data_IF_183269696553
#
_entry.id   IF_183269696553
#
_cell.length_a   1.000
_cell.length_b   1.000
_cell.length_c   1.000
_cell.angle_alpha   90.00
_cell.angle_beta   90.00
_cell.angle_gamma   90.00
#
_symmetry.space_group_name_H-M   'P 1'
#
loop_
_entity.id
_entity.type
_entity.pdbx_description
1 polymer ?
#
# COMPACT_ATOMS: atom_id res chain seq x y z
N UNK A 1 22.26 -68.66 -25.52
CA UNK A 1 21.06 -68.64 -24.41
C UNK A 1 21.68 -67.42 -23.42
N UNK A 2 22.72 -67.30 -23.48
CA UNK A 2 22.79 -65.93 -22.22
C UNK A 2 22.29 -64.09 -22.75
N UNK A 3 21.56 -64.29 -23.74
CA UNK A 3 21.11 -62.78 -24.53
C UNK A 3 19.92 -62.92 -24.52
N UNK A 4 19.34 -64.28 -24.31
CA UNK A 4 17.79 -64.04 -23.40
C UNK A 4 17.84 -63.93 -22.40
N UNK A 5 18.32 -64.45 -21.49
CA UNK A 5 18.43 -63.90 -19.66
C UNK A 5 18.75 -62.53 -19.80
N UNK A 6 19.89 -62.04 -20.55
CA UNK A 6 19.91 -60.55 -19.78
C UNK A 6 18.45 -60.01 -20.04
N UNK A 7 18.16 -59.61 -21.97
CA UNK A 7 16.84 -59.31 -21.57
C UNK A 7 15.71 -59.05 -20.83
N UNK A 8 15.66 -60.36 -20.76
CA UNK A 8 14.24 -60.84 -19.35
C UNK A 8 14.46 -60.17 -18.06
N UNK A 9 15.89 -59.62 -17.48
CA UNK A 9 16.09 -59.31 -16.05
C UNK A 9 16.28 -57.53 -16.30
N UNK A 10 16.46 -57.32 -17.70
CA UNK A 10 16.46 -55.83 -17.62
C UNK A 10 15.34 -55.60 -18.02
N UNK A 11 14.38 -56.43 -18.76
CA UNK A 11 13.07 -55.64 -18.68
C UNK A 11 11.84 -56.19 -17.12
N UNK A 12 12.50 -57.07 -16.38
CA UNK A 12 11.55 -56.97 -15.34
C UNK A 12 12.20 -56.34 -14.26
N UNK A 13 13.19 -55.81 -14.57
CA UNK A 13 13.93 -54.83 -13.85
C UNK A 13 13.13 -52.99 -13.91
N UNK A 14 12.69 -53.07 -15.05
CA UNK A 14 12.19 -51.67 -15.58
C UNK A 14 10.49 -51.93 -14.95
N UNK A 15 9.66 -53.44 -15.33
CA UNK A 15 8.51 -53.42 -14.37
C UNK A 15 8.73 -52.93 -13.50
N UNK A 16 9.80 -53.50 -12.74
CA UNK A 16 9.61 -52.91 -11.14
C UNK A 16 9.99 -52.03 -10.74
N UNK A 17 10.47 -51.15 -11.57
CA UNK A 17 10.90 -49.42 -11.37
C UNK A 17 10.23 -48.83 -11.81
N UNK A 18 8.79 -49.33 -12.70
CA UNK A 18 7.80 -48.84 -13.20
C UNK A 18 6.53 -49.01 -12.44
N UNK A 19 6.73 -50.00 -12.02
CA UNK A 19 5.34 -50.64 -10.88
C UNK A 19 5.70 -50.15 -9.82
N UNK A 20 7.56 -49.76 -9.50
CA UNK A 20 7.60 -49.15 -7.80
C UNK A 20 7.01 -48.01 -7.66
N UNK A 21 7.85 -46.99 -8.95
CA UNK A 21 6.91 -45.47 -9.26
C UNK A 21 5.37 -45.66 -9.80
N UNK A 22 4.46 -46.61 -10.74
CA UNK A 22 3.43 -46.08 -10.29
C UNK A 22 2.56 -47.00 -8.68
N UNK A 23 3.43 -47.87 -7.79
CA UNK A 23 2.43 -48.06 -6.98
C UNK A 23 2.88 -46.95 -5.35
N UNK A 24 3.95 -46.59 -5.76
CA UNK A 24 4.15 -45.66 -4.72
C UNK A 24 3.52 -44.52 -4.73
N UNK A 25 2.61 -43.75 -5.43
CA UNK A 25 2.35 -42.18 -5.53
C UNK A 25 0.52 -41.87 -5.63
N UNK A 26 0.64 -43.01 -6.77
CA UNK A 26 -0.96 -42.82 -7.08
C UNK A 26 -2.01 -43.49 -5.88
N UNK A 27 -1.43 -43.48 -4.43
CA UNK A 27 -2.23 -44.28 -3.57
C UNK A 27 -2.31 -43.40 -2.36
N UNK A 28 -1.33 -41.98 -1.94
CA UNK A 28 -1.34 -41.18 -1.13
C UNK A 28 -2.66 -40.50 -1.51
N UNK A 29 -3.13 -41.08 -0.39
CA UNK A 29 -4.36 -40.30 0.43
C UNK A 29 -4.52 -38.91 0.45
N UNK A 30 -4.51 -38.74 -0.57
CA UNK A 30 -4.96 -36.81 -0.52
C UNK A 30 -5.91 -36.11 0.54
N UNK A 31 -5.10 -35.52 1.44
CA UNK A 31 -5.70 -35.54 2.51
C UNK A 31 -5.62 -34.17 3.12
N UNK A 32 -4.58 -33.48 2.64
CA UNK A 32 -4.41 -31.88 3.08
C UNK A 32 -4.00 -30.62 1.74
N UNK A 33 -5.52 -30.32 1.69
CA UNK A 33 -5.29 -29.46 -0.06
C UNK A 33 -5.44 -27.95 0.49
N UNK A 34 -4.40 -27.61 0.22
CA UNK A 34 -3.94 -26.03 0.39
C UNK A 34 -4.17 -25.55 -0.88
N UNK A 35 -5.16 -25.79 -1.83
CA UNK A 35 -5.46 -24.72 -2.85
C UNK A 35 -6.71 -24.54 -2.20
N UNK A 36 -7.40 -25.25 -1.64
CA UNK A 36 -8.81 -24.63 -0.89
C UNK A 36 -8.96 -23.59 -0.24
N UNK A 37 -7.33 -23.14 0.47
CA UNK A 37 -7.37 -22.15 1.42
C UNK A 37 -8.16 -21.01 0.91
N UNK A 38 -8.46 -19.89 1.06
CA UNK A 38 -9.27 -18.89 0.43
C UNK A 38 -9.18 -17.59 1.90
N UNK A 39 -8.74 -17.85 3.20
CA UNK A 39 -8.26 -17.15 4.54
C UNK A 39 -7.15 -17.59 4.93
N UNK A 40 -6.66 -16.57 5.70
CA UNK A 40 -5.49 -16.61 6.52
C UNK A 40 -6.35 -17.44 7.82
N UNK A 41 -7.33 -17.55 8.01
CA UNK A 41 -8.16 -18.02 9.21
C UNK A 41 -8.17 -19.74 8.79
N UNK A 42 -8.57 -19.78 7.08
CA UNK A 42 -8.57 -21.07 6.87
C UNK A 42 -7.67 -21.95 7.25
N UNK A 43 -6.12 -21.12 6.57
CA UNK A 43 -5.38 -21.48 6.49
C UNK A 43 -4.47 -22.16 7.90
N UNK A 44 -4.55 -21.17 8.93
CA UNK A 44 -4.05 -21.76 10.61
C UNK A 44 -5.18 -22.80 10.54
N UNK A 45 -6.37 -23.37 10.44
CA UNK A 45 -7.41 -24.39 10.27
C UNK A 45 -6.84 -25.39 9.88
N UNK A 46 -6.48 -25.34 8.57
CA UNK A 46 -5.98 -26.73 8.34
C UNK A 46 -4.80 -26.56 8.73
N UNK A 47 -3.19 -25.65 8.76
CA UNK A 47 -2.76 -25.99 9.31
C UNK A 47 -2.62 -26.88 11.10
N UNK A 48 -3.26 -26.04 11.82
CA UNK A 48 -3.51 -26.65 13.13
C UNK A 48 -4.06 -28.20 12.85
N UNK A 49 -4.74 -28.50 12.00
CA UNK A 49 -5.56 -29.76 11.73
C UNK A 49 -4.29 -30.64 11.33
N UNK A 50 -3.44 -30.16 10.57
CA UNK A 50 -2.75 -31.08 9.80
C UNK A 50 -1.68 -31.84 11.20
N UNK A 51 -1.11 -30.41 12.07
CA UNK A 51 -0.75 -30.40 13.44
C UNK A 51 -0.90 -31.75 14.34
N UNK A 52 -2.16 -31.40 14.73
CA UNK A 52 -3.16 -32.37 16.12
C UNK A 52 -3.21 -33.35 15.55
N UNK A 53 -3.07 -33.87 14.15
CA UNK A 53 -3.29 -34.73 14.02
C UNK A 53 -2.11 -35.93 13.51
N UNK A 54 -0.99 -35.19 13.57
CA UNK A 54 0.37 -35.70 13.60
C UNK A 54 0.58 -35.45 14.32
N UNK A 55 0.20 -35.17 15.77
CA UNK A 55 0.61 -34.47 16.88
C UNK A 55 2.18 -35.46 17.55
N UNK A 56 2.21 -36.67 17.72
CA UNK A 56 3.48 -37.76 17.70
C UNK A 56 4.87 -37.00 16.86
N UNK A 57 4.85 -36.70 15.91
CA UNK A 57 5.53 -36.15 15.33
C UNK A 57 6.09 -34.86 15.28
N UNK A 58 5.41 -34.03 16.28
CA UNK A 58 5.72 -32.85 16.41
C UNK A 58 6.20 -32.24 18.06
N UNK A 59 7.48 -31.44 18.31
CA UNK A 59 7.24 -30.97 19.40
C UNK A 59 6.07 -30.66 20.55
N UNK A 60 5.92 -31.00 21.66
CA UNK A 60 4.89 -30.75 22.73
C UNK A 60 4.80 -29.44 22.62
N UNK A 61 5.90 -28.34 22.44
CA UNK A 61 5.88 -27.39 23.41
C UNK A 61 5.54 -26.42 21.77
N UNK A 62 5.76 -27.37 20.86
CA UNK A 62 4.98 -26.41 19.55
C UNK A 62 3.76 -26.42 19.71
N UNK A 63 3.20 -28.23 19.62
CA UNK A 63 1.51 -28.37 20.06
C UNK A 63 0.95 -27.55 21.02
N UNK A 64 1.30 -27.17 21.51
CA UNK A 64 1.20 -26.35 22.86
C UNK A 64 0.59 -24.99 22.22
N UNK A 65 2.12 -24.46 21.82
CA UNK A 65 1.57 -23.33 21.18
C UNK A 65 0.59 -22.64 20.17
N UNK A 66 0.51 -23.97 19.31
CA UNK A 66 -0.42 -23.67 18.27
C UNK A 66 -2.31 -23.98 18.78
N UNK A 67 -2.08 -24.89 20.02
CA UNK A 67 -3.33 -25.05 20.93
C UNK A 67 -3.59 -23.58 21.77
N UNK A 68 -2.61 -23.02 22.15
CA UNK A 68 -2.84 -22.11 23.03
C UNK A 68 -3.58 -20.84 21.69
N UNK A 69 -2.67 -20.69 20.51
CA UNK A 69 -2.97 -19.72 19.56
C UNK A 69 -3.93 -19.82 18.58
N UNK A 70 -4.90 -21.50 18.50
CA UNK A 70 -5.82 -21.57 17.42
C UNK A 70 -7.24 -21.04 18.66
N UNK A 71 -6.85 -20.32 19.58
CA UNK A 71 -8.12 -19.88 20.78
C UNK A 71 -8.43 -18.68 20.81
N UNK A 72 -6.82 -17.47 20.09
CA UNK A 72 -6.92 -15.75 20.26
C UNK A 72 -6.52 -16.07 18.61
N UNK A 73 -7.30 -14.90 18.09
CA UNK A 73 -7.21 -14.38 16.66
C UNK A 73 -5.49 -13.49 16.87
N UNK A 74 -4.42 -14.42 16.07
CA UNK A 74 -3.38 -13.92 17.09
C UNK A 74 -2.41 -13.67 15.41
N UNK A 75 -1.62 -12.50 15.67
CA UNK A 75 -0.71 -12.43 14.27
C UNK A 75 0.74 -12.95 14.37
N UNK A 76 0.93 -13.73 13.56
CA UNK A 76 2.51 -14.30 13.92
C UNK A 76 3.34 -13.56 12.97
N UNK A 77 3.43 -11.75 14.12
CA UNK A 77 4.74 -11.24 13.81
C UNK A 77 5.76 -11.94 14.34
N UNK A 78 6.79 -12.74 13.46
CA UNK A 78 8.06 -12.68 13.31
C UNK A 78 9.20 -12.55 14.19
N UNK A 79 8.97 -12.57 15.47
CA UNK A 79 9.64 -12.59 16.77
C UNK A 79 10.10 -13.59 17.36
N UNK A 80 9.19 -14.92 18.03
CA UNK A 80 9.83 -15.77 18.52
C UNK A 80 9.97 -17.20 18.07
N UNK A 81 9.55 -17.41 16.82
CA UNK A 81 10.13 -18.56 16.40
C UNK A 81 11.42 -19.05 15.67
N UNK A 82 11.98 -17.71 16.19
CA UNK A 82 13.48 -18.21 15.53
C UNK A 82 14.76 -18.99 16.00
N UNK A 83 14.63 -20.05 16.95
CA UNK A 83 15.14 -20.91 17.19
C UNK A 83 15.11 -21.89 17.36
N UNK A 84 14.79 -22.42 15.98
CA UNK A 84 14.86 -23.66 15.20
C UNK A 84 14.09 -24.53 15.02
N UNK A 85 12.14 -23.88 14.80
CA UNK A 85 11.54 -24.97 14.08
C UNK A 85 10.57 -23.59 13.02
N UNK A 86 10.99 -23.10 12.10
CA UNK A 86 10.51 -22.31 11.29
C UNK A 86 8.92 -23.29 11.13
N UNK A 87 7.91 -22.96 10.92
CA UNK A 87 6.60 -23.41 10.97
C UNK A 87 6.64 -24.10 9.20
N UNK A 88 7.02 -25.27 9.41
CA UNK A 88 7.86 -26.42 8.24
C UNK A 88 6.42 -27.33 8.61
N UNK A 89 5.67 -27.61 7.67
CA UNK A 89 5.01 -28.91 7.62
C UNK A 89 5.78 -29.70 6.28
N UNK A 90 5.75 -31.21 7.01
CA UNK A 90 6.04 -32.12 5.73
C UNK A 90 5.38 -33.64 6.29
N UNK A 91 4.23 -33.29 5.95
CA UNK A 91 3.36 -34.75 5.89
C UNK A 91 2.67 -35.28 4.90
N UNK A 92 2.22 -36.76 5.22
CA UNK A 92 1.78 -37.70 3.93
C UNK A 92 0.73 -36.57 3.53
N UNK A 93 0.10 -36.74 2.27
CA UNK A 93 -1.23 -36.77 1.74
C UNK A 93 -1.08 -35.33 1.41
N UNK A 94 -0.30 -34.05 1.84
CA UNK A 94 -0.25 -32.55 1.57
C UNK A 94 -0.42 -32.53 -0.20
N UNK A 95 -1.07 -31.62 -0.65
CA UNK A 95 -1.34 -31.43 -2.23
C UNK A 95 -1.86 -29.91 -2.07
N UNK A 96 -1.36 -29.10 -3.45
CA UNK A 96 -1.80 -28.00 -3.82
C UNK A 96 -2.86 -28.31 -5.49
N UNK A 97 -4.30 -28.28 -5.30
CA UNK A 97 -5.28 -28.74 -6.49
C UNK A 97 -5.06 -30.12 -6.73
N UNK A 98 -4.39 -30.82 -6.40
CA UNK A 98 -3.74 -32.49 -6.83
C UNK A 98 -2.28 -32.48 -7.07
N UNK A 99 -1.61 -31.44 -6.64
CA UNK A 99 -0.37 -31.78 -7.01
C UNK A 99 0.53 -31.79 -5.66
N UNK A 100 1.40 -32.45 -5.57
CA UNK A 100 1.94 -33.23 -4.25
C UNK A 100 3.21 -32.39 -4.08
N UNK A 101 2.57 -32.31 -2.09
CA UNK A 101 4.16 -31.09 -1.61
C UNK A 101 5.05 -31.62 -1.09
N UNK A 102 5.98 -31.11 -1.13
CA UNK A 102 7.67 -31.41 -0.35
C UNK A 102 7.26 -30.53 1.16
N UNK A 103 6.57 -29.45 1.25
CA UNK A 103 6.66 -28.90 2.10
C UNK A 103 6.18 -27.36 2.35
N UNK A 104 5.29 -27.55 3.64
CA UNK A 104 4.39 -25.91 3.47
C UNK A 104 5.28 -24.92 4.84
N UNK A 105 5.49 -24.07 4.35
CA UNK A 105 6.26 -22.80 5.00
C UNK A 105 5.16 -22.17 5.51
N UNK A 106 4.99 -21.28 6.88
CA UNK A 106 3.87 -20.31 7.20
C UNK A 106 5.06 -19.42 7.97
N UNK A 107 4.83 -18.13 7.73
CA UNK A 107 5.31 -16.56 8.49
C UNK A 107 4.70 -15.73 8.37
N UNK A 108 4.10 -15.42 9.02
CA UNK A 108 2.65 -14.52 9.46
C UNK A 108 1.73 -14.66 8.67
N UNK A 109 1.79 -13.97 7.46
CA UNK A 109 0.46 -13.40 6.41
C UNK A 109 0.56 -14.84 5.34
N UNK A 110 1.66 -15.15 5.35
CA UNK A 110 2.64 -15.30 4.26
C UNK A 110 2.50 -17.15 3.92
N UNK A 111 1.97 -17.84 3.37
CA UNK A 111 2.25 -19.81 3.05
C UNK A 111 3.17 -19.74 2.44
N UNK A 112 4.52 -20.49 2.09
CA UNK A 112 4.99 -20.58 0.45
C UNK A 112 4.98 -22.04 0.66
N UNK A 113 4.35 -22.79 -0.41
CA UNK A 113 3.71 -23.74 -0.72
C UNK A 113 4.96 -24.24 -1.91
N UNK A 114 5.83 -25.20 -1.29
CA UNK A 114 6.89 -26.22 -2.41
C UNK A 114 6.59 -27.32 -2.74
N UNK A 115 6.53 -27.11 -4.16
CA UNK A 115 6.57 -28.78 -4.95
C UNK A 115 7.40 -29.57 -4.29
N UNK A 116 6.81 -31.13 -4.23
CA UNK A 116 7.84 -31.90 -4.14
C UNK A 116 8.84 -31.74 -5.85
N UNK A 117 10.47 -31.38 -5.10
CA UNK A 117 11.48 -31.77 -6.09
C UNK A 117 11.46 -33.02 -6.85
N UNK A 118 10.71 -34.04 -6.42
CA UNK A 118 10.64 -35.44 -7.25
C UNK A 118 10.05 -35.35 -8.47
N UNK A 119 8.64 -34.89 -8.33
CA UNK A 119 7.70 -34.45 -9.44
C UNK A 119 7.73 -33.41 -10.43
N UNK A 120 8.55 -32.42 -10.23
CA UNK A 120 9.07 -31.13 -10.93
C UNK A 120 7.46 -30.75 -11.51
N UNK A 121 6.50 -30.21 -10.72
CA UNK A 121 5.28 -30.01 -10.83
C UNK A 121 5.25 -29.01 -11.15
N UNK A 122 6.09 -28.25 -12.09
CA UNK A 122 6.53 -26.97 -12.61
C UNK A 122 4.77 -26.08 -13.39
N UNK A 123 4.39 -27.33 -14.36
CA UNK A 123 3.55 -26.86 -15.28
C UNK A 123 2.19 -27.12 -14.60
N UNK A 124 1.96 -28.32 -13.68
CA UNK A 124 0.77 -28.87 -12.87
C UNK A 124 0.85 -27.40 -11.82
N UNK A 125 1.54 -27.00 -11.23
CA UNK A 125 1.03 -25.77 -10.60
C UNK A 125 0.91 -24.39 -11.21
N UNK A 126 1.43 -24.16 -12.20
CA UNK A 126 1.45 -23.23 -13.37
C UNK A 126 -0.38 -23.25 -13.80
N UNK A 127 -1.05 -24.44 -14.22
CA UNK A 127 -2.23 -24.67 -14.55
C UNK A 127 -3.10 -24.39 -13.19
N UNK A 128 -2.73 -25.25 -12.15
CA UNK A 128 -3.75 -24.84 -10.82
C UNK A 128 -3.97 -23.41 -10.23
N UNK A 129 -2.82 -22.96 -10.54
CA UNK A 129 -2.59 -21.09 -10.50
C UNK A 129 -3.30 -20.34 -11.02
N UNK A 130 -3.79 -21.00 -12.64
CA UNK A 130 -4.18 -20.05 -13.66
C UNK A 130 -5.56 -20.53 -13.88
N UNK A 131 -6.38 -21.87 -13.42
CA UNK A 131 -7.45 -21.96 -12.99
C UNK A 131 -7.89 -21.33 -11.91
N UNK A 132 -7.24 -21.54 -10.83
CA UNK A 132 -7.65 -20.50 -9.49
C UNK A 132 -7.58 -18.82 -9.74
N UNK A 133 -6.69 -18.70 -10.23
CA UNK A 133 -7.03 -16.91 -10.35
C UNK A 133 -7.18 -16.10 -11.36
N UNK A 134 -6.96 -17.11 -12.69
CA UNK A 134 -7.07 -16.44 -13.77
C UNK A 134 -5.42 -16.42 -14.57
N UNK A 135 -6.12 -15.68 -15.92
CA UNK A 135 -4.37 -14.89 -16.41
C UNK A 135 -3.78 -14.71 -15.85
N UNK A 136 -2.22 -15.12 -15.60
CA UNK A 136 -1.22 -14.12 -14.76
C UNK A 136 -0.75 -13.01 -15.89
N UNK A 137 -0.13 -12.03 -15.14
CA UNK A 137 0.48 -11.15 -15.99
C UNK A 137 1.63 -11.67 -15.86
N UNK A 138 2.87 -11.91 -16.65
CA UNK A 138 4.03 -12.05 -16.35
C UNK A 138 4.72 -11.26 -16.50
N UNK A 139 6.04 -11.22 -15.71
CA UNK A 139 7.03 -10.22 -15.26
C UNK A 139 8.15 -11.22 -15.32
N UNK A 140 9.40 -10.89 -16.31
CA UNK A 140 10.73 -11.18 -16.50
C UNK A 140 11.51 -11.04 -14.29
N UNK A 141 11.72 -11.70 -13.95
CA UNK A 141 12.98 -11.71 -12.95
C UNK A 141 13.92 -11.38 -13.20
N UNK A 142 14.92 -10.77 -12.11
CA UNK A 142 16.41 -11.04 -12.20
C UNK A 142 16.76 -12.34 -12.19
N UNK A 143 17.04 -13.15 -12.98
CA UNK A 143 17.45 -14.34 -12.85
C UNK A 143 16.38 -15.72 -13.51
N UNK A 144 17.55 -16.94 -13.00
CA UNK A 144 16.91 -18.26 -14.71
C UNK A 144 15.83 -18.33 -14.46
N UNK A 145 14.50 -17.71 -13.66
CA UNK A 145 13.51 -18.07 -12.98
C UNK A 145 12.23 -17.51 -13.65
N UNK A 146 10.88 -17.56 -13.46
CA UNK A 146 9.18 -16.67 -13.81
C UNK A 146 8.69 -16.83 -12.87
N UNK A 147 8.35 -15.24 -12.65
CA UNK A 147 7.35 -14.82 -11.68
C UNK A 147 6.02 -14.53 -12.58
N UNK A 148 5.20 -15.29 -11.91
CA UNK A 148 3.34 -14.56 -11.56
C UNK A 148 2.98 -14.19 -10.72
N UNK A 149 2.54 -13.35 -10.90
CA UNK A 149 1.83 -12.24 -9.75
C UNK A 149 0.10 -11.72 -9.82
N UNK A 150 -0.62 -12.39 -8.96
CA UNK A 150 -2.16 -12.45 -9.01
C UNK A 150 -2.56 -10.98 -7.51
N UNK A 151 -3.26 -10.16 -7.88
CA UNK A 151 -3.74 -9.21 -7.15
C UNK A 151 -5.53 -9.61 -6.96
N UNK A 152 -5.61 -10.19 -6.33
CA UNK A 152 -6.64 -10.38 -5.83
C UNK A 152 -7.42 -9.52 -4.62
N UNK A 153 -8.61 -9.22 -4.07
CA UNK A 153 -9.07 -8.41 -3.13
C UNK A 153 -8.61 -8.50 -1.96
N UNK A 154 -8.59 -9.57 -1.16
CA UNK A 154 -8.15 -9.98 -0.12
C UNK A 154 -6.23 -10.74 -0.08
N UNK A 155 -5.33 -11.16 -1.43
CA UNK A 155 -4.50 -11.81 -1.30
C UNK A 155 -3.61 -11.05 -2.43
N UNK A 156 -2.59 -11.46 -2.14
CA UNK A 156 -1.68 -11.38 -3.20
C UNK A 156 -1.12 -12.92 -3.21
N UNK A 157 -1.09 -13.36 -4.88
CA UNK A 157 -0.39 -14.63 -4.99
C UNK A 157 0.46 -14.35 -5.79
N UNK A 158 1.97 -14.78 -5.52
CA UNK A 158 2.71 -15.24 -6.08
C UNK A 158 3.71 -16.65 -6.35
N UNK A 159 3.70 -16.82 -7.66
CA UNK A 159 4.25 -18.16 -8.12
C UNK A 159 5.71 -17.51 -8.50
N UNK A 160 6.70 -18.60 -7.94
CA UNK A 160 8.02 -18.24 -8.64
C UNK A 160 8.29 -19.69 -9.13
N UNK A 161 8.57 -19.84 -10.16
CA UNK A 161 8.66 -21.12 -11.06
C UNK A 161 10.68 -20.92 -10.98
N UNK A 162 11.49 -21.85 -10.95
CA UNK A 162 13.03 -22.07 -10.59
C UNK A 162 13.14 -22.96 -11.72
N UNK A 163 13.51 -22.89 -13.28
CA UNK A 163 13.92 -23.56 -14.07
C UNK A 163 15.18 -24.35 -13.60
N UNK A 164 15.18 -25.76 -13.97
CA UNK A 164 16.54 -26.91 -13.69
C UNK A 164 17.02 -26.68 -15.56
N UNK A 165 16.23 -26.70 -16.69
CA UNK A 165 16.86 -26.63 -17.76
C UNK A 165 16.70 -25.83 -18.76
N UNK A 166 15.86 -24.95 -18.42
CA UNK A 166 15.07 -23.89 -19.27
C UNK A 166 15.49 -22.68 -18.83
N UNK A 167 15.16 -21.53 -20.22
CA UNK A 167 15.60 -19.60 -19.96
C UNK A 167 14.30 -19.13 -20.10
N UNK A 168 13.44 -19.48 -20.42
CA UNK A 168 12.01 -19.21 -20.86
C UNK A 168 10.43 -19.52 -20.61
N UNK A 169 9.51 -19.11 -20.39
CA UNK A 169 8.09 -19.73 -19.81
C UNK A 169 7.93 -20.41 -21.40
N UNK A 170 8.17 -20.76 -22.69
CA UNK A 170 8.30 -21.64 -23.37
C UNK A 170 8.63 -23.02 -23.09
N UNK A 171 9.33 -22.76 -22.71
CA UNK A 171 10.27 -24.40 -22.00
C UNK A 171 10.14 -25.16 -20.63
N UNK A 172 9.13 -24.44 -20.36
CA UNK A 172 8.47 -25.58 -19.31
C UNK A 172 8.32 -26.61 -19.24
N UNK A 173 9.36 -27.48 -18.73
CA UNK A 173 9.44 -29.27 -18.74
C UNK A 173 8.82 -29.73 -17.49
N UNK A 174 8.95 -30.89 -17.98
CA UNK A 174 8.47 -31.72 -16.50
C UNK A 174 9.40 -32.11 -15.44
N UNK A 175 10.23 -30.99 -15.42
CA UNK A 175 11.60 -31.42 -14.77
C UNK A 175 11.94 -29.88 -13.97
N UNK A 176 10.84 -29.16 -14.20
CA UNK A 176 11.25 -27.82 -13.49
C UNK A 176 10.59 -27.89 -11.87
N UNK A 177 11.17 -26.87 -11.08
CA UNK A 177 10.52 -27.33 -9.96
C UNK A 177 10.05 -25.60 -9.48
N UNK A 178 8.66 -25.50 -8.99
CA UNK A 178 8.08 -24.26 -8.45
C UNK A 178 8.04 -24.33 -7.10
N UNK A 179 7.16 -23.07 -6.58
CA UNK A 179 7.62 -22.39 -5.41
C UNK A 179 6.30 -21.25 -5.29
N UNK A 180 5.18 -21.58 -5.03
CA UNK A 180 4.27 -20.75 -4.87
C UNK A 180 4.24 -20.25 -3.64
N UNK A 181 4.18 -18.59 -3.35
CA UNK A 181 3.53 -18.22 -2.23
C UNK A 181 2.48 -17.16 -2.38
N UNK A 182 1.81 -17.72 -1.09
CA UNK A 182 0.39 -16.66 -1.39
C UNK A 182 0.29 -16.20 -0.01
N UNK A 183 0.47 -15.20 0.04
CA UNK A 183 0.44 -13.65 0.96
C UNK A 183 -1.05 -13.31 1.05
N UNK A 184 -1.77 -13.79 2.16
CA UNK A 184 -3.06 -13.53 2.75
C UNK A 184 -2.98 -12.00 3.42
N UNK A 185 -3.44 -10.98 2.82
CA UNK A 185 -4.05 -9.61 3.28
C UNK A 185 -4.28 -9.74 4.71
N UNK A 186 -4.43 -8.69 5.59
CA UNK A 186 -5.24 -9.09 6.70
C UNK A 186 -6.73 -8.38 6.03
N UNK A 187 -7.54 -9.47 6.93
CA UNK A 187 -9.01 -8.98 6.70
C UNK A 187 -9.24 -8.22 7.60
N UNK A 188 -9.81 -6.74 6.96
CA UNK A 188 -10.29 -5.60 8.28
C UNK A 188 -11.62 -5.47 7.86
N UNK A 189 -12.67 -5.60 9.19
CA UNK A 189 -14.12 -5.14 9.10
C UNK A 189 -14.09 -3.52 9.20
N UNK A 190 -12.96 -2.94 9.41
CA UNK A 190 -13.63 -1.10 9.52
C UNK A 190 -13.45 -0.83 7.71
N UNK A 191 -14.47 0.29 7.28
CA UNK A 191 -14.83 0.15 6.70
C UNK A 191 -13.77 1.49 5.83
N UNK A 192 -12.98 2.18 6.69
CA UNK A 192 -11.56 3.12 6.17
C UNK A 192 -10.45 1.80 5.58
N UNK A 193 -10.57 0.62 6.13
CA UNK A 193 -9.50 -0.29 5.73
C UNK A 193 -10.00 -0.94 3.84
N UNK A 194 -11.22 -0.73 3.33
CA UNK A 194 -12.21 -1.01 2.47
C UNK A 194 -12.77 -0.26 1.90
N UNK A 195 -12.07 1.23 2.04
CA UNK A 195 -12.55 2.30 1.20
C UNK A 195 -12.88 2.02 -0.59
N UNK A 196 -11.74 1.28 -1.11
CA UNK A 196 -11.88 0.67 -2.46
C UNK A 196 -13.46 0.86 -3.13
N UNK A 197 -14.09 -0.16 -1.87
CA UNK A 197 -15.58 -0.74 -2.52
C UNK A 197 -16.44 0.64 -2.73
N UNK A 198 -16.17 1.26 -2.02
CA UNK A 198 -17.18 2.86 -2.56
C UNK A 198 -16.33 3.74 -3.32
N UNK A 199 -15.33 3.67 -4.05
CA UNK A 199 -14.62 4.23 -4.90
C UNK A 199 -15.08 3.77 -6.29
N UNK A 200 -15.78 5.14 -6.76
CA UNK A 200 -16.09 4.95 -8.26
C UNK A 200 -14.48 4.79 -9.36
N UNK A 201 -15.04 3.86 -10.12
CA UNK A 201 -13.87 3.87 -11.12
C UNK A 201 -14.17 4.53 -12.10
N UNK A 202 -12.95 5.39 -12.73
CA UNK A 202 -12.93 6.32 -13.88
C UNK A 202 -11.72 5.48 -14.76
N UNK A 203 -12.21 5.95 -16.17
CA UNK A 203 -11.41 4.95 -17.09
C UNK A 203 -10.42 6.02 -17.50
N UNK A 204 -10.51 6.84 -18.21
CA UNK A 204 -9.89 7.95 -18.21
C UNK A 204 -9.70 9.31 -17.33
N UNK A 205 -9.54 9.31 -16.32
CA UNK A 205 -9.18 10.17 -15.15
C UNK A 205 -8.05 11.26 -15.64
N UNK A 206 -7.80 12.20 -15.73
CA UNK A 206 -6.60 12.90 -16.22
C UNK A 206 -6.35 13.09 -14.72
N UNK A 207 -4.57 12.69 -14.92
CA UNK A 207 -3.54 13.32 -13.28
C UNK A 207 -3.12 14.47 -14.09
N UNK A 208 -3.37 15.69 -13.58
CA UNK A 208 -3.05 16.71 -13.64
C UNK A 208 -1.62 17.35 -12.75
N UNK A 209 -0.38 17.25 -13.22
CA UNK A 209 0.60 17.62 -12.91
C UNK A 209 1.13 19.11 -13.67
N UNK A 210 1.30 19.86 -11.93
CA UNK A 210 2.24 21.32 -12.56
C UNK A 210 3.40 21.04 -12.23
N UNK A 211 4.09 21.55 -13.81
CA UNK A 211 6.23 21.58 -13.32
C UNK A 211 6.12 23.05 -13.44
N UNK A 212 7.10 23.34 -11.94
CA UNK A 212 7.82 25.35 -12.54
C UNK A 212 9.02 24.82 -12.13
N UNK A 213 10.02 25.73 -13.60
CA UNK A 213 11.05 25.47 -13.85
C UNK A 213 11.84 26.91 -13.10
N UNK A 214 12.19 27.57 -12.18
CA UNK A 214 12.30 28.59 -11.41
C UNK A 214 13.80 28.35 -11.43
N UNK A 215 14.79 29.22 -12.13
CA UNK A 215 15.88 29.72 -12.04
C UNK A 215 16.66 31.18 -11.66
N UNK A 216 16.92 30.72 -10.65
CA UNK A 216 17.74 32.49 -10.24
C UNK A 216 16.65 32.71 -9.30
N UNK A 217 15.85 32.32 -8.89
CA UNK A 217 14.33 32.76 -8.04
C UNK A 217 13.45 31.93 -6.99
N UNK A 218 12.85 31.89 -6.42
CA UNK A 218 11.80 30.92 -5.76
C UNK A 218 10.32 31.66 -5.61
N UNK A 219 9.51 30.89 -6.35
CA UNK A 219 7.91 30.92 -6.39
C UNK A 219 7.17 30.46 -5.26
N UNK A 220 5.88 31.12 -5.40
CA UNK A 220 4.86 30.47 -4.43
C UNK A 220 3.87 30.18 -5.63
N UNK A 221 3.63 28.73 -4.95
CA UNK A 221 2.01 28.40 -6.07
C UNK A 221 0.62 28.31 -5.53
N UNK A 222 -0.04 28.77 -6.03
CA UNK A 222 -1.31 28.66 -5.20
C UNK A 222 -2.29 28.17 -6.34
N UNK A 223 -3.68 27.88 -6.22
CA UNK A 223 -4.82 27.05 -7.03
C UNK A 223 -5.94 28.27 -6.45
N UNK A 224 -7.06 28.78 -6.84
CA UNK A 224 -7.99 29.03 -6.47
C UNK A 224 -8.03 29.80 -5.37
N UNK A 225 -7.19 30.47 -5.14
CA UNK A 225 -6.66 30.99 -3.56
C UNK A 225 -5.79 30.15 -2.99
N UNK A 226 -5.81 29.13 -3.07
CA UNK A 226 -4.90 27.46 -2.03
C UNK A 226 -3.62 27.80 -2.13
N UNK A 227 -2.97 28.10 -1.08
CA UNK A 227 -1.75 28.01 -1.29
C UNK A 227 -0.97 26.74 -1.48
N UNK A 228 0.11 26.04 -2.31
CA UNK A 228 0.27 24.27 -2.81
C UNK A 228 1.60 24.46 -1.98
N UNK A 229 2.37 25.60 -1.99
CA UNK A 229 3.65 25.40 -1.38
C UNK A 229 4.82 26.49 -2.44
N UNK A 230 5.99 26.00 -1.85
CA UNK A 230 7.18 26.98 -2.64
C UNK A 230 8.34 26.01 -3.69
N UNK A 231 8.31 26.77 -5.27
CA UNK A 231 9.42 25.72 -5.13
C UNK A 231 10.59 26.04 -5.64
N UNK A 232 11.87 26.27 -5.43
CA UNK A 232 13.25 26.56 -5.96
C UNK A 232 13.99 25.86 -6.41
N UNK A 233 14.32 26.09 -7.70
CA UNK A 233 15.14 25.31 -8.99
C UNK A 233 13.80 24.39 -9.83
N UNK A 234 13.83 23.37 -9.21
CA UNK A 234 12.72 22.28 -10.35
C UNK A 234 11.77 22.07 -9.05
N UNK A 235 10.16 21.80 -9.25
CA UNK A 235 8.97 21.94 -8.45
C UNK A 235 7.92 21.00 -9.52
N UNK A 236 7.37 19.87 -8.47
CA UNK A 236 6.44 19.54 -9.47
C UNK A 236 5.22 19.09 -8.19
N UNK A 237 4.01 19.56 -8.57
CA UNK A 237 2.70 19.37 -8.02
C UNK A 237 1.60 18.75 -8.49
N UNK A 238 1.74 17.73 -7.95
CA UNK A 238 -0.15 17.09 -8.10
C UNK A 238 -1.20 18.28 -7.72
N UNK A 239 -1.95 18.45 -9.09
CA UNK A 239 -2.83 19.59 -9.00
C UNK A 239 -4.27 18.96 -8.61
N UNK A 240 -4.59 17.33 -8.73
CA UNK A 240 -5.91 17.23 -9.11
C UNK A 240 -6.50 17.27 -7.65
N UNK A 241 -5.48 17.48 -6.63
CA UNK A 241 -6.35 17.85 -5.09
C UNK A 241 -7.14 19.09 -4.73
N UNK A 242 -6.30 19.61 -5.29
CA UNK A 242 -6.32 21.26 -5.16
C UNK A 242 -7.83 22.21 -6.36
N UNK A 243 -7.63 21.66 -7.44
CA UNK A 243 -9.08 21.61 -8.36
C UNK A 243 -10.00 21.75 -7.77
N UNK A 244 -10.30 23.28 -7.31
CA UNK A 244 -11.95 23.35 -6.52
C UNK A 244 -13.48 23.05 -7.67
N UNK A 245 -12.99 23.14 -9.05
CA UNK A 245 -14.25 23.61 -9.76
C UNK A 245 -13.68 23.44 -10.97
N UNK A 246 -14.44 23.06 -12.18
CA UNK A 246 -13.83 23.17 -13.71
C UNK A 246 -12.90 23.94 -13.82
N UNK A 247 -13.11 25.51 -13.94
CA UNK A 247 -12.42 26.76 -14.37
C UNK A 247 -11.52 27.13 -13.22
N UNK A 248 -10.83 26.55 -13.40
CA UNK A 248 -9.66 26.70 -12.20
C UNK A 248 -8.54 27.81 -12.24
N UNK A 249 -7.99 28.20 -11.52
CA UNK A 249 -6.83 29.67 -11.73
C UNK A 249 -6.10 29.37 -10.72
N UNK A 250 -4.59 29.17 -11.79
CA UNK A 250 -3.19 28.71 -10.61
C UNK A 250 -2.98 30.19 -11.28
N UNK A 251 -2.08 31.00 -10.08
CA UNK A 251 -1.50 31.52 -9.38
C UNK A 251 0.08 31.07 -9.14
N UNK A 252 1.02 31.86 -10.00
CA UNK A 252 2.25 31.51 -9.22
C UNK A 252 2.90 33.41 -9.14
N UNK A 253 3.74 33.37 -8.07
CA UNK A 253 4.68 34.79 -7.56
C UNK A 253 5.73 34.15 -7.64
N UNK A 254 6.49 34.73 -8.77
CA UNK A 254 8.09 34.56 -8.41
C UNK A 254 8.36 35.55 -7.90
N UNK A 255 9.46 35.63 -6.88
CA UNK A 255 10.41 36.19 -5.65
C UNK A 255 12.00 35.85 -6.19
N UNK A 256 12.56 37.23 -6.07
CA UNK A 256 13.88 37.01 -5.66
C UNK A 256 14.90 35.94 -4.59
N UNK A 257 15.84 35.06 -5.16
CA UNK A 257 16.09 34.37 -4.24
C UNK A 257 16.93 34.43 -2.73
N UNK A 258 16.52 34.03 -1.62
CA UNK A 258 16.82 34.25 -0.82
C UNK A 258 18.31 34.12 -1.00
N UNK A 259 19.15 35.41 0.12
CA UNK A 259 20.48 35.29 -0.10
C UNK A 259 20.98 34.00 1.46
N UNK A 260 22.24 33.58 0.86
CA UNK A 260 23.17 32.58 1.70
C UNK A 260 22.46 32.47 3.38
N UNK A 261 22.73 33.82 3.73
CA UNK A 261 22.20 33.41 5.39
C UNK A 261 20.40 33.54 5.80
N UNK A 262 19.74 33.37 4.51
CA UNK A 262 18.00 33.27 5.09
C UNK A 262 17.11 34.74 4.53
N UNK A 263 18.13 35.23 4.82
CA UNK A 263 17.41 36.83 4.02
C UNK A 263 16.95 36.87 2.85
N UNK A 264 15.60 37.89 2.60
CA UNK A 264 14.73 38.10 1.59
C UNK A 264 16.17 38.65 0.07
N UNK A 265 16.09 37.82 -0.83
CA UNK A 265 16.85 38.46 -1.85
C UNK A 265 16.43 39.82 -2.09
N UNK A 266 16.47 40.87 -2.55
CA UNK A 266 16.61 42.42 -3.12
C UNK A 266 16.76 42.35 -4.27
N UNK A 267 17.01 41.77 -5.54
CA UNK A 267 16.40 41.24 -6.57
C UNK A 267 17.23 39.95 -7.28
N UNK A 268 16.48 40.17 -8.60
CA UNK A 268 16.12 38.67 -9.34
C UNK A 268 18.07 38.50 -9.68
N UNK A 269 18.45 37.40 -9.84
CA UNK A 269 19.36 36.96 -10.81
C UNK A 269 19.52 37.33 -12.20
N UNK A 270 20.82 37.79 -12.55
CA UNK A 270 20.56 38.35 -13.94
C UNK A 270 20.19 37.30 -15.08
N UNK A 271 20.22 36.40 -14.75
CA UNK A 271 19.89 34.30 -15.55
C UNK A 271 18.63 34.19 -15.02
N UNK A 272 18.04 34.94 -14.26
CA UNK A 272 16.74 34.01 -13.84
C UNK A 272 15.40 34.30 -14.71
N UNK A 273 14.77 33.02 -14.55
CA UNK A 273 14.53 31.95 -15.23
C UNK A 273 13.04 31.85 -15.40
N UNK A 274 11.54 31.48 -15.59
CA UNK A 274 10.80 30.88 -14.97
C UNK A 274 10.05 29.90 -16.54
N UNK A 275 9.50 28.74 -15.96
CA UNK A 275 8.71 28.22 -16.96
C UNK A 275 7.50 26.92 -16.01
N UNK A 276 7.00 27.48 -16.93
CA UNK A 276 5.57 27.02 -15.92
C UNK A 276 4.67 25.98 -17.54
N UNK A 277 4.22 24.75 -16.42
CA UNK A 277 3.34 23.94 -17.62
C UNK A 277 2.70 22.94 -16.70
N UNK A 278 1.55 22.52 -17.52
CA UNK A 278 0.40 21.83 -16.35
C UNK A 278 0.33 20.79 -17.74
N UNK A 279 0.77 19.49 -17.25
CA UNK A 279 0.46 18.23 -18.23
C UNK A 279 -0.63 16.97 -17.46
N UNK A 280 -0.75 16.58 -18.44
CA UNK A 280 -1.60 15.14 -17.90
C UNK A 280 -0.29 14.15 -17.51
N UNK A 281 0.00 13.84 -16.70
CA UNK A 281 0.90 12.55 -16.61
C UNK A 281 0.69 11.26 -16.92
N UNK A 282 -0.58 11.09 -17.13
CA UNK A 282 -0.74 9.84 -17.90
C UNK A 282 -0.20 9.48 -19.14
N UNK A 283 -0.63 10.39 -19.76
CA UNK A 283 -0.32 10.41 -21.67
C UNK A 283 0.88 11.14 -21.94
N UNK A 284 1.58 12.18 -20.92
CA UNK A 284 2.39 13.24 -21.02
C UNK A 284 2.69 14.68 -21.81
N UNK A 285 0.56 14.54 -22.29
CA UNK A 285 0.05 16.00 -23.19
C UNK A 285 0.36 17.29 -22.14
N UNK A 286 1.40 18.18 -22.65
CA UNK A 286 0.68 19.14 -22.00
C UNK A 286 0.05 20.07 -22.14
N UNK A 287 -1.11 20.42 -21.75
CA UNK A 287 -2.51 20.81 -21.38
C UNK A 287 -2.12 22.46 -21.48
N UNK A 288 -1.41 23.17 -20.97
CA UNK A 288 -1.23 24.79 -20.74
C UNK A 288 0.58 24.89 -20.44
N UNK A 289 0.89 25.57 -20.93
CA UNK A 289 2.44 26.46 -21.34
C UNK A 289 2.56 27.86 -20.60
N UNK A 290 3.56 28.25 -19.43
CA UNK A 290 3.96 29.27 -20.02
C UNK A 290 5.14 29.15 -20.41
N UNK A 291 6.03 29.51 -21.80
CA UNK A 291 7.18 29.38 -22.27
C UNK A 291 7.99 30.33 -21.63
N UNK A 292 9.23 29.96 -21.67
CA UNK A 292 10.54 30.52 -20.61
C UNK A 292 10.86 32.01 -20.92
N UNK A 293 10.36 32.34 -19.85
CA UNK A 293 9.99 34.40 -19.29
C UNK A 293 11.28 34.37 -18.71
N UNK A 294 12.36 34.79 -19.62
CA UNK A 294 13.45 35.94 -18.20
C UNK A 294 13.05 37.00 -17.64
N UNK A 295 13.17 37.00 -16.07
CA UNK A 295 12.84 38.20 -15.10
C UNK A 295 13.47 38.87 -14.55
N UNK A 296 13.62 39.57 -14.13
CA UNK A 296 14.56 41.12 -14.09
C UNK A 296 13.67 42.00 -12.96
N UNK A 297 14.63 42.70 -12.03
CA UNK A 297 14.67 44.15 -11.32
C UNK A 297 14.08 43.05 -9.67
N UNK A 298 13.42 44.01 -9.20
CA UNK A 298 13.00 43.83 -7.79
C UNK A 298 11.87 43.39 -7.05
N UNK A 299 10.85 43.91 -8.04
CA UNK A 299 9.58 43.37 -7.42
C UNK A 299 9.11 42.15 -8.22
N UNK A 300 8.42 41.32 -6.91
CA UNK A 300 7.58 39.98 -7.41
C UNK A 300 6.93 40.09 -8.98
N UNK A 301 7.14 39.33 -9.18
CA UNK A 301 5.95 39.20 -10.45
C UNK A 301 5.27 37.61 -10.37
N UNK A 302 3.96 38.24 -10.80
CA UNK A 302 2.69 37.46 -10.82
C UNK A 302 2.36 37.00 -12.09
N UNK A 303 2.07 35.42 -12.08
CA UNK A 303 1.63 34.79 -13.40
C UNK A 303 0.46 33.92 -13.12
N UNK A 304 -0.45 34.21 -13.90
CA UNK A 304 -2.00 33.70 -13.97
C UNK A 304 -2.09 32.74 -14.90
N UNK A 305 -2.66 31.93 -14.48
CA UNK A 305 -3.08 30.34 -15.58
C UNK A 305 -4.42 30.04 -15.54
N UNK A 306 -5.52 29.97 -16.39
CA UNK A 306 -6.58 29.81 -16.19
C UNK A 306 -6.61 28.17 -17.17
N UNK A 307 -7.24 27.28 -16.54
CA UNK A 307 -7.50 25.68 -17.47
C UNK A 307 -8.96 25.11 -16.65
N UNK A 308 -9.24 24.73 -17.86
CA UNK A 308 -10.27 23.67 -17.73
C UNK A 308 -10.07 21.98 -16.91
N UNK A 309 -10.11 21.84 -16.10
CA UNK A 309 -10.43 20.39 -15.48
C UNK A 309 -11.30 19.78 -16.13
N UNK A 310 -11.24 18.42 -16.26
CA UNK A 310 -12.18 17.44 -17.17
C UNK A 310 -11.98 16.67 -15.72
N UNK A 311 -11.66 16.99 -14.49
CA UNK A 311 -11.95 15.99 -13.48
C UNK A 311 -13.41 15.38 -13.59
N UNK A 312 -13.88 14.24 -12.93
CA UNK A 312 -15.09 13.45 -12.91
C UNK A 312 -15.25 14.04 -11.34
N UNK A 313 -14.74 13.67 -10.61
CA UNK A 313 -14.74 14.33 -9.28
C UNK A 313 -14.06 15.40 -8.78
N UNK A 314 -15.00 16.20 -7.61
CA UNK A 314 -14.19 17.67 -7.19
C UNK A 314 -14.05 17.29 -5.50
N UNK A 315 -13.58 17.08 -4.46
CA UNK A 315 -13.95 17.21 -3.28
C UNK A 315 -15.07 17.88 -3.05
N UNK A 316 -15.90 17.38 -1.87
CA UNK A 316 -16.69 17.83 -1.19
C UNK A 316 -16.69 19.53 -0.08
N UNK A 317 -15.28 19.17 0.36
CA UNK A 317 -14.73 20.44 1.57
C UNK A 317 -14.83 22.04 0.42
N UNK A 318 -14.74 21.46 -0.56
CA UNK A 318 -14.05 23.01 -1.61
C UNK A 318 -15.81 23.45 -2.18
N UNK A 319 -16.67 22.81 -2.31
CA UNK A 319 -18.31 23.04 -2.57
C UNK A 319 -19.39 23.20 -1.68
N UNK A 320 -19.30 22.17 -0.54
CA UNK A 320 -20.56 22.32 0.25
C UNK A 320 -19.81 22.36 1.78
N UNK A 321 -18.78 23.11 1.92
CA UNK A 321 -18.41 23.59 2.98
C UNK A 321 -19.11 25.00 3.39
N UNK A 322 -19.08 25.61 4.75
CA UNK A 322 -19.64 26.55 5.45
C UNK A 322 -18.49 27.46 5.45
N UNK A 323 -19.11 28.69 4.89
CA UNK A 323 -17.70 29.80 5.41
C UNK A 323 -17.76 29.88 7.33
N UNK A 324 -15.99 29.47 7.23
CA UNK A 324 -15.72 29.61 8.49
C UNK A 324 -15.22 31.26 9.00
N UNK A 325 -14.53 32.34 8.45
CA UNK A 325 -13.82 33.26 8.74
C UNK A 325 -14.61 33.79 9.83
N UNK A 326 -15.82 33.73 10.26
CA UNK A 326 -16.40 34.27 11.46
C UNK A 326 -16.73 33.62 12.61
N UNK A 327 -16.41 31.99 12.51
CA UNK A 327 -15.95 31.01 13.73
C UNK A 327 -14.76 31.49 14.61
N UNK A 328 -15.42 32.00 15.51
CA UNK A 328 -14.36 32.29 17.05
C UNK A 328 -13.75 31.47 17.81
N UNK A 329 -14.33 30.15 17.68
CA UNK A 329 -13.93 28.98 18.14
C UNK A 329 -12.96 27.61 17.39
N UNK A 330 -12.85 28.24 16.57
CA UNK A 330 -12.23 27.22 15.29
C UNK A 330 -10.86 26.54 15.72
N UNK A 331 -10.00 27.34 17.01
CA UNK A 331 -8.58 26.53 17.32
C UNK A 331 -9.10 25.47 17.96
N UNK A 332 -9.92 25.80 19.02
CA UNK A 332 -10.34 24.83 19.66
C UNK A 332 -11.33 23.87 19.48
N UNK A 333 -11.86 24.01 18.43
CA UNK A 333 -12.52 22.87 17.80
C UNK A 333 -11.28 21.85 16.88
N UNK A 334 -10.89 22.56 16.38
CA UNK A 334 -9.42 21.67 15.67
C UNK A 334 -8.78 20.96 16.94
N UNK A 335 -8.46 21.43 17.99
CA UNK A 335 -7.56 20.94 18.81
C UNK A 335 -8.71 19.65 19.65
N UNK A 336 -9.46 19.82 19.97
CA UNK A 336 -10.85 18.57 20.42
C UNK A 336 -10.95 17.86 19.46
N UNK A 337 -10.49 18.18 17.86
CA UNK A 337 -10.50 17.07 16.93
C UNK A 337 -9.31 16.08 17.24
N UNK A 338 -8.00 16.98 16.97
CA UNK A 338 -7.00 15.76 17.22
C UNK A 338 -6.82 15.27 18.43
N UNK A 339 -7.79 15.68 19.68
CA UNK A 339 -7.58 14.81 21.15
C UNK A 339 -8.39 13.99 20.98
N UNK A 340 -9.82 13.96 20.71
CA UNK A 340 -10.26 12.80 19.53
C UNK A 340 -10.29 11.67 18.94
N UNK A 341 -9.10 12.49 17.70
CA UNK A 341 -8.16 11.66 17.25
C UNK A 341 -7.42 10.37 18.26
N UNK A 342 -6.86 11.30 18.59
CA UNK A 342 -5.60 10.98 19.65
C UNK A 342 -5.54 9.95 20.87
N UNK A 343 -6.68 10.09 21.29
CA UNK A 343 -7.90 9.36 22.07
C UNK A 343 -8.03 7.68 21.67
N UNK A 344 -8.68 8.14 20.73
CA UNK A 344 -9.82 7.41 20.16
C UNK A 344 -8.28 6.02 19.08
N UNK A 345 -7.09 6.55 19.10
CA UNK A 345 -6.16 5.56 18.55
C UNK A 345 -5.16 4.73 19.69
N UNK A 346 -5.02 5.49 20.84
CA UNK A 346 -4.47 4.51 21.97
C UNK A 346 -5.34 3.65 22.41
N UNK A 347 -6.79 4.16 22.39
CA UNK A 347 -7.41 2.99 22.82
C UNK A 347 -7.81 2.41 21.91
N UNK A 348 -7.50 2.54 20.73
CA UNK A 348 -8.02 1.11 19.69
C UNK A 348 -9.70 1.43 18.98
N UNK A 349 -10.39 2.50 19.11
CA UNK A 349 -11.42 2.87 19.22
C UNK A 349 -11.89 2.93 17.64
N UNK A 350 -11.50 2.08 16.83
CA UNK A 350 -11.90 1.87 15.13
C UNK A 350 -13.07 2.50 14.69
N UNK A 351 -13.88 2.82 15.37
CA UNK A 351 -15.20 3.70 15.06
C UNK A 351 -15.06 4.76 15.04
N UNK A 352 -14.72 5.04 16.11
CA UNK A 352 -14.06 6.88 15.64
C UNK A 352 -12.88 7.35 15.19
N UNK A 353 -11.86 6.31 15.15
CA UNK A 353 -10.98 6.54 13.77
C UNK A 353 -11.69 6.52 12.51
N UNK A 354 -12.52 5.68 12.16
CA UNK A 354 -12.95 5.68 10.98
C UNK A 354 -14.03 6.61 10.81
N UNK A 355 -14.88 7.39 11.43
CA UNK A 355 -15.39 8.29 12.10
C UNK A 355 -14.56 9.88 11.07
N UNK A 356 -13.69 9.69 11.88
CA UNK A 356 -12.67 10.95 11.70
C UNK A 356 -11.81 10.73 10.06
N UNK A 357 -11.28 9.73 10.19
CA UNK A 357 -10.48 9.81 8.90
C UNK A 357 -11.08 9.19 7.64
N UNK A 358 -12.01 8.67 7.55
CA UNK A 358 -12.79 7.52 6.54
C UNK A 358 -12.69 9.07 5.54
N UNK A 359 -13.60 10.11 5.27
CA UNK A 359 -13.82 10.89 4.38
C UNK A 359 -13.17 11.53 3.66
N UNK A 360 -11.62 11.80 4.34
CA UNK A 360 -10.46 11.82 3.90
C UNK A 360 -9.73 11.33 2.99
N UNK A 361 -9.84 10.26 3.48
CA UNK A 361 -9.09 9.23 2.98
C UNK A 361 -9.74 8.61 1.16
N UNK A 362 -11.45 8.96 1.55
CA UNK A 362 -12.13 8.34 0.69
C UNK A 362 -11.97 9.20 -0.66
N UNK A 363 -11.77 10.75 -0.19
CA UNK A 363 -11.76 11.93 -1.15
C UNK A 363 -10.58 11.97 -1.71
N UNK A 364 -9.56 12.07 -0.95
CA UNK A 364 -7.74 11.24 -1.46
C UNK A 364 -7.79 10.26 -2.79
N UNK A 365 -8.19 9.57 -2.36
CA UNK A 365 -8.70 8.42 -3.32
C UNK A 365 -9.23 8.34 -4.72
N UNK A 366 -10.29 8.86 -4.17
CA UNK A 366 -11.03 9.47 -5.30
C UNK A 366 -10.73 10.29 -6.34
N UNK A 367 -10.05 11.49 -5.70
CA UNK A 367 -8.93 12.10 -6.85
C UNK A 367 -8.37 11.43 -7.43
N UNK A 368 -7.32 11.00 -6.82
CA UNK A 368 -6.39 10.63 -7.72
C UNK A 368 -6.88 9.16 -8.44
N UNK A 369 -7.89 8.71 -8.67
CA UNK A 369 -8.21 7.48 -8.81
C UNK A 369 -7.77 6.09 -8.35
N UNK A 370 -7.59 6.18 -7.31
CA UNK A 370 -6.69 5.09 -6.81
C UNK A 370 -7.12 4.22 -6.17
N UNK A 371 -7.75 2.74 -7.16
CA UNK A 371 -8.63 1.50 -6.58
C UNK A 371 -7.99 0.75 -6.01
N UNK A 372 -6.95 1.21 -5.31
CA UNK A 372 -5.86 -0.11 -5.18
C UNK A 372 -6.25 -0.46 -3.41
N UNK A 373 -6.29 -1.98 -3.11
CA UNK A 373 -7.26 -1.97 -1.68
C UNK A 373 -5.70 -1.78 -0.81
N UNK A 374 -4.65 -1.88 -1.74
CA UNK A 374 -3.85 -2.11 -0.41
C UNK A 374 -3.22 -1.01 0.20
N UNK A 375 -3.47 0.35 -0.61
CA UNK A 375 -3.18 2.37 0.14
C UNK A 375 -4.06 2.38 1.04
N UNK A 376 -5.21 1.71 0.82
CA UNK A 376 -6.61 1.55 2.21
C UNK A 376 -5.86 0.79 3.52
N UNK A 377 -5.44 -0.36 2.86
CA UNK A 377 -4.73 -1.60 4.26
C UNK A 377 -3.01 -0.53 5.05
N UNK A 378 -2.60 -0.14 4.07
CA UNK A 378 -1.16 0.52 4.46
C UNK A 378 -1.48 1.52 5.25
N UNK A 379 -2.44 2.75 4.98
CA UNK A 379 -2.73 3.26 5.67
C UNK A 379 -3.35 3.01 7.05
N UNK A 380 -4.03 2.01 7.25
CA UNK A 380 -4.61 1.98 8.45
C UNK A 380 -3.71 0.74 9.14
N UNK A 381 -2.83 -0.16 8.60
CA UNK A 381 -1.98 -0.50 9.29
C UNK A 381 -0.95 0.77 9.98
N UNK A 382 -0.64 1.57 9.30
CA UNK A 382 0.24 2.62 10.26
C UNK A 382 -0.57 3.16 11.46
N UNK A 383 -1.76 3.04 11.53
CA UNK A 383 -2.53 3.85 12.45
C UNK A 383 -2.57 2.70 13.91
N UNK A 384 -2.73 0.86 13.42
CA UNK A 384 -2.13 0.35 14.21
C UNK A 384 -0.71 -0.28 14.56
N UNK A 385 0.33 0.14 13.69
CA UNK A 385 1.30 0.51 13.84
C UNK A 385 1.87 1.64 15.33
N UNK A 386 1.16 2.57 14.91
CA UNK A 386 1.38 3.96 15.93
C UNK A 386 0.46 3.64 17.18
N UNK A 387 -0.75 3.05 17.06
CA UNK A 387 -1.62 2.19 18.64
C UNK A 387 -0.62 1.16 19.19
N UNK A 388 0.26 0.67 18.81
CA UNK A 388 0.95 -0.77 19.29
C UNK A 388 2.35 0.10 19.66
N UNK A 389 2.82 0.90 19.20
CA UNK A 389 4.21 1.69 19.85
C UNK A 389 4.16 2.89 20.77
N UNK A 390 2.52 3.25 21.22
CA UNK A 390 2.95 4.12 21.66
C UNK A 390 1.86 4.50 23.03
N UNK A 391 2.32 5.43 24.32
CA UNK A 391 1.65 4.86 25.38
C UNK A 391 0.76 6.04 26.05
N UNK A 392 1.07 7.66 24.87
CA UNK A 392 0.68 8.80 25.15
C UNK A 392 0.94 9.57 23.50
N UNK A 393 -0.15 11.10 23.63
CA UNK A 393 -0.07 11.12 22.80
C UNK A 393 0.13 13.03 23.17
N UNK A 394 0.71 13.54 22.27
CA UNK A 394 0.69 15.50 22.24
C UNK A 394 -0.18 15.96 20.90
N UNK A 395 -1.26 16.91 21.63
CA UNK A 395 -1.73 18.06 20.40
C UNK A 395 -1.22 19.31 20.12
N UNK A 396 -0.51 19.78 19.37
CA UNK A 396 0.17 20.97 18.62
C UNK A 396 -1.00 22.16 19.11
N UNK A 397 -0.57 23.15 19.91
CA UNK A 397 -1.52 24.41 20.17
C UNK A 397 -1.35 25.31 19.61
N UNK A 398 0.33 25.18 19.05
CA UNK A 398 0.76 26.62 18.67
C UNK A 398 0.54 26.85 16.82
N UNK A 399 -0.48 27.13 17.08
CA UNK A 399 -0.79 27.13 14.79
C UNK A 399 -1.39 28.53 14.95
N UNK A 400 -1.11 28.99 13.05
CA UNK A 400 -1.89 29.86 12.97
C UNK A 400 -3.05 28.84 12.02
N UNK A 401 -4.27 30.12 11.72
CA UNK A 401 -5.25 29.73 10.59
C UNK A 401 -4.97 30.32 9.45
N UNK A 402 -5.01 30.00 8.02
CA UNK A 402 -5.61 30.64 6.92
C UNK A 402 -6.72 30.10 6.45
N UNK A 403 -7.54 30.69 6.27
CA UNK A 403 -8.78 30.65 4.92
C UNK A 403 -8.55 30.39 3.49
N UNK A 404 -8.60 29.36 2.87
CA UNK A 404 -8.98 28.82 1.77
C UNK A 404 -10.28 28.90 1.08
N UNK A 405 -10.32 28.58 -0.61
CA UNK A 405 -11.63 28.49 -0.99
C UNK A 405 -13.04 29.41 -1.02
N UNK A 406 -12.88 30.55 -0.67
CA UNK A 406 -13.23 31.77 0.10
C UNK A 406 -14.00 30.83 1.58
N UNK A 407 -12.74 30.90 2.15
CA UNK A 407 -13.39 30.63 3.64
C UNK A 407 -13.94 29.39 3.97
N UNK A 408 -14.01 28.60 3.21
CA UNK A 408 -14.91 26.99 3.37
C UNK A 408 -13.91 26.08 3.89
N UNK A 409 -12.42 26.64 3.55
CA UNK A 409 -11.84 25.40 4.48
C UNK A 409 -10.57 26.53 5.09
N UNK A 410 -10.24 25.81 6.25
CA UNK A 410 -9.07 26.22 7.18
C UNK A 410 -7.89 25.50 6.86
N UNK A 411 -6.99 26.25 7.07
CA UNK A 411 -5.58 25.68 6.52
C UNK A 411 -4.75 25.92 7.89
N UNK A 412 -4.00 25.01 8.48
CA UNK A 412 -3.37 25.10 9.46
C UNK A 412 -1.89 25.53 9.48
N UNK A 413 -1.48 26.24 10.15
CA UNK A 413 0.24 26.48 9.69
C UNK A 413 0.75 26.56 11.00
N UNK A 414 1.84 25.52 11.43
CA UNK A 414 2.22 25.09 12.21
C UNK A 414 3.48 26.00 12.40
N UNK A 415 4.12 26.23 13.55
CA UNK A 415 5.79 27.50 13.25
C UNK A 415 6.84 26.59 13.37
N UNK A 416 7.04 25.75 13.74
CA UNK A 416 8.50 24.56 14.05
C UNK A 416 8.28 23.30 13.45
N UNK A 417 7.31 23.43 12.41
CA UNK A 417 7.95 21.71 11.88
C UNK A 417 7.31 20.76 12.86
N UNK A 418 6.57 20.73 13.50
CA UNK A 418 5.44 19.69 14.93
C UNK A 418 4.86 19.55 13.96
N UNK A 419 4.12 18.25 14.01
CA UNK A 419 2.88 17.88 13.52
C UNK A 419 1.84 17.80 14.29
N UNK A 420 0.54 17.91 13.94
CA UNK A 420 -0.32 18.42 14.81
C UNK A 420 -0.89 17.65 16.12
N UNK A 421 -0.64 16.18 15.76
CA UNK A 421 -0.99 15.11 16.91
C UNK A 421 0.53 14.19 16.58
N UNK A 422 1.14 14.57 17.35
CA UNK A 422 2.48 13.20 17.94
C UNK A 422 2.26 12.21 18.96
N UNK A 423 2.52 11.04 18.91
CA UNK A 423 2.78 9.87 19.85
C UNK A 423 4.17 9.62 20.07
N UNK A 424 4.25 8.85 21.54
CA UNK A 424 5.56 8.77 22.26
C UNK A 424 5.29 7.32 22.91
N UNK A 425 6.12 6.65 22.98
CA UNK A 425 5.99 5.45 23.78
C UNK A 425 6.82 5.07 25.02
N UNK A 426 7.30 4.32 26.01
CA UNK A 426 7.93 4.25 27.01
C UNK A 426 9.15 3.50 26.43
N UNK A 427 10.14 3.98 25.79
CA UNK A 427 11.24 3.08 25.64
C UNK A 427 12.08 3.74 26.54
N UNK A 428 13.11 2.62 27.17
CA UNK A 428 13.43 3.12 28.92
C UNK A 428 15.05 4.25 28.54
N UNK A 429 15.17 4.81 27.17
CA UNK A 429 16.72 5.22 26.89
C UNK A 429 16.65 6.32 25.89
N UNK A 430 15.51 6.89 25.19
CA UNK A 430 14.82 8.03 24.13
C UNK A 430 13.75 7.62 24.29
N UNK A 431 13.05 8.77 25.12
CA UNK A 431 11.59 9.33 24.68
C UNK A 431 11.50 9.47 22.95
N UNK A 432 11.32 7.95 21.91
CA UNK A 432 11.03 8.16 20.50
C UNK A 432 10.02 8.66 20.21
N UNK A 433 9.74 9.30 18.92
CA UNK A 433 8.42 9.37 18.32
C UNK A 433 8.19 8.30 17.50
N UNK A 434 6.74 8.06 18.06
CA UNK A 434 6.23 6.23 16.77
C UNK A 434 5.32 6.85 15.87
N UNK A 435 4.65 8.01 15.55
CA UNK A 435 3.87 8.28 15.13
C UNK A 435 3.69 9.87 14.88
N UNK A 436 3.29 10.19 13.40
CA UNK A 436 2.99 11.67 13.36
C UNK A 436 1.97 11.72 12.63
N UNK A 437 0.99 12.52 12.76
CA UNK A 437 -0.31 13.15 12.09
C UNK A 437 -0.08 14.42 11.76
N UNK A 438 0.14 15.00 10.04
CA UNK A 438 0.18 16.13 9.63
C UNK A 438 -0.85 16.42 9.07
N UNK A 439 -1.93 16.23 9.36
CA UNK A 439 -3.24 16.43 8.55
C UNK A 439 -3.93 18.16 8.65
N UNK A 440 -3.98 19.19 7.65
CA UNK A 440 -3.57 20.66 8.38
C UNK A 440 -4.79 21.08 7.82
N UNK A 441 -5.63 20.12 6.31
CA UNK A 441 -6.97 21.08 6.02
C UNK A 441 -8.24 20.81 6.45
N UNK A 442 -9.17 21.49 6.92
CA UNK A 442 -10.21 20.99 7.30
C UNK A 442 -11.90 22.05 7.01
N UNK A 443 -12.96 21.33 7.05
CA UNK A 443 -14.11 21.84 6.29
C UNK A 443 -14.97 21.54 7.64
N UNK A 444 -16.09 22.30 7.78
CA UNK A 444 -17.68 21.97 8.14
C UNK A 444 -18.44 21.89 6.95
N UNK A 445 -19.04 21.12 6.90
CA UNK A 445 -20.15 20.48 5.88
C UNK A 445 -21.17 21.59 6.08
N UNK A 446 -22.08 21.92 5.39
CA UNK A 446 -23.38 22.88 5.31
C UNK A 446 -24.21 22.05 6.05
N UNK A 447 -24.12 20.86 6.18
CA UNK A 447 -25.20 19.94 6.92
C UNK A 447 -25.11 19.36 8.41
N UNK A 448 -23.26 19.94 8.89
CA UNK A 448 -23.10 19.44 9.93
C UNK A 448 -22.23 20.22 10.97
N UNK A 449 -22.26 20.42 12.57
CA UNK A 449 -21.56 21.00 13.37
C UNK A 449 -20.49 20.56 13.55
N UNK A 450 -19.73 19.43 12.54
CA UNK A 450 -18.68 18.73 12.94
C UNK A 450 -17.51 19.29 11.82
N UNK A 451 -16.38 19.57 12.39
CA UNK A 451 -15.60 19.94 11.66
C UNK A 451 -14.84 18.66 11.07
N UNK A 452 -14.48 18.28 9.97
CA UNK A 452 -13.76 16.99 9.43
C UNK A 452 -12.66 17.52 8.74
N UNK A 453 -11.43 16.62 8.97
CA UNK A 453 -10.09 16.69 8.27
C UNK A 453 -10.34 16.20 7.02
N UNK A 454 -9.53 17.10 5.57
CA UNK A 454 -9.67 16.51 4.36
C UNK A 454 -8.32 16.52 3.81
N UNK A 455 -7.35 17.18 4.55
CA UNK A 455 -6.09 16.68 4.15
C UNK A 455 -4.94 17.00 5.40
#
# INVERSE_FOLDING_TARGET
MYEKALTMKNTILLLFFALYNSFSFYGQEQRYDFSKVNSRTELHELFTRVILENRDKYNEDFVKTIEKEASDDLDFESGDLHKDHNGIIREEGMHYGGVPLYSVVLSGNTVKIISDTLNYAAKEFLAVAEKKYGLAKLTRNFGDGIRFKWDIENQEAELDIVLVNGVSASDLGSDDMAYITVSYAPIYDVPLANIQKDITKFENQTNYILRVFAYGCVTDVSIDDIYMGKSVGYGTFSLNYWITKKLSMLKIVARPAPLKNGKAGKKFQEDAKIIIEIEDSNTRETLKKIKFTEISGIEPLEFKLDFDSTLPYYPKAWSKGKDLRNESDLKEKIIALYDKLGKAILSNDQKVINEILYQQHFEVQQIENDNSNQTARDNWENILTIQKKSTRYEVNKDFEIEFGANGKVVITKIKDYTDMLQFSGDNFERNLNYGRISLNMYYQPESSDDLLIVR
#
